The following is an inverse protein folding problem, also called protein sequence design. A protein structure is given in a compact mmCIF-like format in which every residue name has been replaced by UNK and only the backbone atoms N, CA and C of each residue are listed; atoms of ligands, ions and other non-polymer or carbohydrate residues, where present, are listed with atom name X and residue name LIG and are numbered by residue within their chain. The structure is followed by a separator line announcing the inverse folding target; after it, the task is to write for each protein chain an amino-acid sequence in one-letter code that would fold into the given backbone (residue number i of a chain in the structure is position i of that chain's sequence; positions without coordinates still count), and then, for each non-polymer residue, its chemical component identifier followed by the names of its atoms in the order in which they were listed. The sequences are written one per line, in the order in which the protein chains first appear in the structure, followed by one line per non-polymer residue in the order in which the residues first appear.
data_IF_608675159365
#
_entry.id   IF_608675159365
#
_cell.length_a   1.000
_cell.length_b   1.000
_cell.length_c   1.000
_cell.angle_alpha   90.00
_cell.angle_beta   90.00
_cell.angle_gamma   90.00
#
_symmetry.space_group_name_H-M   'P 1'
#
loop_
_entity.id
_entity.type
_entity.pdbx_description
1 polymer ?
#
# COMPACT_ATOMS: atom_id res chain seq x y z
N UNK A 1 -46.23 -41.98 31.94
CA UNK A 1 -45.25 -42.19 31.44
C UNK A 1 -44.84 -40.09 31.18
N UNK A 2 -44.55 -39.54 31.80
CA UNK A 2 -44.31 -37.79 31.87
C UNK A 2 -42.93 -37.83 31.08
N UNK A 3 -43.02 -37.27 29.93
CA UNK A 3 -41.80 -36.91 28.64
C UNK A 3 -41.38 -35.57 29.58
N UNK A 4 -40.44 -35.16 30.09
CA UNK A 4 -39.67 -33.88 30.46
C UNK A 4 -39.15 -33.57 28.76
N UNK A 5 -39.64 -32.24 28.58
CA UNK A 5 -39.03 -31.40 27.53
C UNK A 5 -37.65 -30.96 28.14
N UNK A 6 -36.64 -31.29 27.67
CA UNK A 6 -35.36 -30.41 28.18
C UNK A 6 -35.15 -29.40 26.88
N UNK A 7 -35.42 -27.65 27.41
CA UNK A 7 -34.86 -26.33 26.06
C UNK A 7 -33.59 -26.23 26.29
N UNK A 8 -33.30 -26.79 24.99
CA UNK A 8 -31.44 -26.07 24.83
C UNK A 8 -31.57 -24.42 24.45
N UNK A 9 -31.23 -23.81 25.89
CA UNK A 9 -30.80 -22.03 25.35
C UNK A 9 -29.84 -22.14 24.70
N UNK A 10 -29.71 -21.70 23.01
CA UNK A 10 -28.53 -21.50 22.67
C UNK A 10 -28.25 -20.08 23.02
N UNK A 11 -26.97 -19.53 23.40
CA UNK A 11 -26.59 -18.58 24.36
C UNK A 11 -26.26 -17.89 22.42
N UNK A 12 -26.47 -17.22 21.79
CA UNK A 12 -26.18 -16.30 21.09
C UNK A 12 -25.20 -15.31 22.06
N UNK A 13 -23.70 -15.47 21.28
CA UNK A 13 -22.89 -14.97 21.82
C UNK A 13 -22.56 -13.26 20.72
N UNK A 14 -23.43 -12.53 21.62
CA UNK A 14 -23.52 -10.98 20.53
C UNK A 14 -21.81 -10.44 20.08
N UNK A 15 -21.31 -11.06 18.86
CA UNK A 15 -20.12 -10.25 18.40
C UNK A 15 -20.10 -8.86 18.64
N UNK A 16 -19.15 -8.44 19.58
CA UNK A 16 -19.05 -6.82 18.97
C UNK A 16 -18.65 -6.27 18.18
N UNK A 17 -19.13 -5.53 18.15
CA UNK A 17 -18.97 -4.74 16.39
C UNK A 17 -17.60 -4.30 16.25
N UNK A 18 -17.20 -4.09 15.35
CA UNK A 18 -15.47 -4.23 15.13
C UNK A 18 -15.60 -2.82 16.05
N UNK A 19 -13.84 -2.38 16.47
CA UNK A 19 -13.58 -1.15 16.65
C UNK A 19 -13.07 -0.29 15.49
N UNK A 20 -13.36 0.90 16.10
CA UNK A 20 -13.74 2.16 14.64
C UNK A 20 -12.16 2.73 15.24
N UNK A 21 -11.96 3.67 13.66
CA UNK A 21 -10.54 4.06 13.95
C UNK A 21 -10.49 5.29 15.14
N UNK A 22 -9.70 5.75 15.76
CA UNK A 22 -9.76 6.14 16.68
C UNK A 22 -8.63 7.52 16.68
N UNK A 23 -9.39 8.90 16.23
CA UNK A 23 -8.16 9.87 15.47
C UNK A 23 -7.58 10.59 16.92
N UNK A 24 -7.86 10.27 17.96
CA UNK A 24 -7.59 10.78 19.32
C UNK A 24 -6.10 9.67 20.01
N UNK A 25 -6.34 8.44 19.46
CA UNK A 25 -5.57 7.59 19.48
C UNK A 25 -4.29 7.90 18.29
N UNK A 26 -4.57 8.25 16.91
CA UNK A 26 -3.70 8.44 16.67
C UNK A 26 -2.77 9.76 16.58
N UNK A 27 -3.42 10.77 16.90
CA UNK A 27 -3.10 11.76 16.97
C UNK A 27 -1.78 12.13 18.25
N UNK A 28 -2.36 11.00 19.58
CA UNK A 28 -0.98 10.81 20.28
C UNK A 28 -0.38 10.19 19.58
N UNK A 29 0.15 9.24 18.94
CA UNK A 29 1.21 8.67 18.27
C UNK A 29 1.73 9.61 17.10
N UNK A 30 0.75 10.35 16.66
CA UNK A 30 1.50 11.66 15.73
C UNK A 30 2.14 12.52 16.80
N UNK A 31 1.80 12.58 18.17
CA UNK A 31 2.63 13.83 19.00
C UNK A 31 4.23 13.22 19.28
N UNK A 32 3.92 11.50 19.32
CA UNK A 32 5.19 10.85 20.00
C UNK A 32 5.84 11.03 19.16
N UNK A 33 5.76 10.41 17.83
CA UNK A 33 6.73 10.63 16.83
C UNK A 33 7.41 12.21 16.79
N UNK A 34 6.52 13.40 16.76
CA UNK A 34 7.27 14.31 16.21
C UNK A 34 8.10 14.85 17.52
N UNK A 35 7.46 14.59 19.12
CA UNK A 35 8.99 14.74 19.64
C UNK A 35 10.00 14.35 19.76
N UNK A 36 10.01 12.99 18.65
CA UNK A 36 11.57 12.38 18.74
C UNK A 36 12.31 13.28 18.08
N UNK A 37 11.63 14.51 17.62
CA UNK A 37 12.02 15.55 16.29
C UNK A 37 12.13 14.83 15.01
N UNK A 38 13.43 15.52 13.93
CA UNK A 38 14.02 15.15 12.69
C UNK A 38 14.49 13.72 12.72
N UNK A 39 14.04 12.83 11.82
CA UNK A 39 14.26 11.54 11.62
C UNK A 39 14.49 10.65 10.43
N UNK A 40 15.29 11.94 10.02
CA UNK A 40 15.99 10.49 8.29
C UNK A 40 16.61 10.06 8.21
N UNK A 41 16.27 9.25 7.24
CA UNK A 41 17.31 7.56 7.52
C UNK A 41 18.91 7.66 8.05
N UNK A 42 19.21 6.50 8.49
CA UNK A 42 20.18 6.62 8.86
C UNK A 42 20.52 7.48 10.57
N UNK A 43 19.56 8.50 10.73
CA UNK A 43 19.57 9.12 11.74
C UNK A 43 19.57 8.32 13.53
N UNK A 44 20.42 8.83 14.10
CA UNK A 44 19.42 7.98 15.85
C UNK A 44 18.14 7.73 15.90
N UNK A 45 17.47 9.68 15.47
CA UNK A 45 16.25 9.05 15.82
C UNK A 45 15.24 8.43 15.34
N UNK A 46 16.10 8.72 14.06
CA UNK A 46 14.88 7.37 13.04
C UNK A 46 14.86 5.94 13.72
N UNK A 47 16.30 5.85 14.42
CA UNK A 47 15.98 4.22 15.13
C UNK A 47 15.14 4.56 16.39
N UNK A 48 14.88 5.33 16.92
CA UNK A 48 13.99 6.00 18.58
C UNK A 48 12.70 5.81 17.63
N UNK A 49 12.09 6.24 16.39
CA UNK A 49 11.36 6.18 15.55
C UNK A 49 10.22 4.73 15.63
N UNK A 50 11.63 3.59 15.51
CA UNK A 50 11.51 2.39 14.88
C UNK A 50 10.99 1.71 16.05
N UNK A 51 11.91 1.81 17.10
CA UNK A 51 11.67 1.54 18.28
C UNK A 51 10.20 1.59 19.05
N UNK A 52 9.89 2.78 19.25
CA UNK A 52 8.78 3.52 19.35
C UNK A 52 7.40 2.55 18.37
N UNK A 53 7.59 3.16 17.62
CA UNK A 53 6.57 1.96 16.48
C UNK A 53 6.32 0.38 16.55
N UNK A 54 7.73 0.01 16.91
CA UNK A 54 7.84 -1.56 17.61
C UNK A 54 6.96 -1.47 18.77
N UNK A 55 7.89 -0.79 19.71
CA UNK A 55 6.93 -1.10 20.83
C UNK A 55 4.93 -1.05 20.76
N UNK A 56 4.76 -0.24 20.08
CA UNK A 56 2.87 0.15 20.10
C UNK A 56 2.33 -0.81 19.43
N UNK A 57 3.43 -1.73 18.24
CA UNK A 57 2.58 -2.56 17.37
C UNK A 57 2.72 -4.06 18.23
N UNK A 58 3.43 -4.45 19.35
CA UNK A 58 4.38 -5.29 20.27
C UNK A 58 3.41 -5.23 21.18
N UNK A 59 2.47 -4.33 21.63
CA UNK A 59 1.71 -4.01 22.61
C UNK A 59 0.46 -3.87 22.20
N UNK A 60 -0.20 -4.05 21.10
CA UNK A 60 -1.33 -4.13 20.16
C UNK A 60 -1.14 -6.11 19.87
N UNK A 61 -0.43 -6.94 20.50
CA UNK A 61 -0.03 -8.35 20.23
C UNK A 61 -0.14 -8.31 18.82
N UNK A 62 0.74 -7.72 18.48
CA UNK A 62 1.89 -7.72 16.70
C UNK A 62 2.90 -8.29 16.08
N UNK A 63 3.37 -8.96 15.67
CA UNK A 63 4.86 -9.40 15.71
C UNK A 63 5.14 -8.85 14.67
N UNK A 64 6.21 -7.45 14.75
CA UNK A 64 6.96 -7.09 13.85
C UNK A 64 7.94 -7.41 13.00
N UNK A 65 8.36 -7.16 11.66
CA UNK A 65 9.07 -8.24 10.77
C UNK A 65 9.74 -6.60 10.29
N UNK A 66 11.65 -7.00 10.78
CA UNK A 66 12.36 -5.65 10.28
C UNK A 66 12.82 -6.10 9.15
N UNK A 67 13.02 -5.28 8.21
CA UNK A 67 13.89 -5.72 6.74
C UNK A 67 14.71 -4.67 6.40
N UNK A 68 15.88 -4.76 7.18
CA UNK A 68 16.94 -4.35 7.07
C UNK A 68 18.15 -3.99 6.01
N UNK A 69 18.91 -3.17 5.64
CA UNK A 69 19.71 -3.03 4.04
C UNK A 69 20.29 -2.21 4.23
N UNK A 70 21.49 -1.82 3.59
CA UNK A 70 22.11 -0.70 3.29
C UNK A 70 22.27 -0.17 2.22
N UNK A 71 22.14 0.84 2.01
CA UNK A 71 21.72 1.78 0.66
C UNK A 71 22.74 2.44 0.45
N UNK A 72 23.53 2.43 -0.81
CA UNK A 72 24.14 3.50 -1.66
C UNK A 72 23.45 4.67 -2.20
N UNK A 73 23.31 5.77 -1.24
CA UNK A 73 22.76 7.00 -1.59
C UNK A 73 23.55 7.84 -2.44
N UNK A 74 23.19 8.72 -3.11
CA UNK A 74 24.26 9.73 -3.73
C UNK A 74 25.03 11.13 -2.77
N UNK A 75 24.66 10.76 -1.54
CA UNK A 75 25.47 11.24 0.13
C UNK A 75 26.58 10.35 0.27
N UNK A 76 25.89 9.22 0.79
CA UNK A 76 26.40 8.58 1.84
C UNK A 76 26.08 6.89 1.53
N UNK A 77 26.62 5.96 1.94
CA UNK A 77 25.87 4.72 2.67
C UNK A 77 25.22 4.59 3.99
N UNK A 78 23.98 4.51 3.66
CA UNK A 78 23.00 4.69 4.87
C UNK A 78 22.15 3.11 4.76
N UNK A 79 21.76 3.10 6.54
CA UNK A 79 21.38 1.70 7.35
C UNK A 79 20.22 2.12 7.00
N UNK A 80 19.05 1.49 6.34
CA UNK A 80 17.70 1.69 6.46
C UNK A 80 16.71 0.39 6.20
N UNK A 81 15.41 0.74 6.76
CA UNK A 81 14.99 -0.59 7.34
C UNK A 81 13.14 -0.20 7.26
N UNK A 82 13.02 -1.51 6.81
CA UNK A 82 11.46 -1.27 6.42
C UNK A 82 10.60 -2.10 7.95
N UNK A 83 9.79 -1.66 7.92
CA UNK A 83 8.71 -2.34 9.52
C UNK A 83 7.83 -3.17 8.63
N UNK A 84 7.26 -4.42 9.43
CA UNK A 84 5.90 -4.63 8.82
C UNK A 84 5.61 -5.56 9.79
N UNK A 85 3.77 -5.67 9.94
CA UNK A 85 3.52 -6.61 10.17
C UNK A 85 1.98 -7.09 9.50
N UNK A 86 1.86 -8.51 9.49
CA UNK A 86 1.01 -9.05 8.75
C UNK A 86 0.02 -9.45 10.06
N UNK A 87 -1.45 -8.95 9.82
CA UNK A 87 -2.80 -9.31 10.34
C UNK A 87 -3.61 -10.73 9.30
N UNK A 88 -3.44 -11.69 9.85
CA UNK A 88 -4.23 -12.71 9.15
C UNK A 88 -5.47 -12.09 8.91
N UNK A 89 -6.08 -13.11 7.49
CA UNK A 89 -7.70 -12.69 7.06
C UNK A 89 -7.68 -14.53 6.48
N UNK A 90 -9.25 -14.51 6.04
CA UNK A 90 -9.42 -15.74 5.82
C UNK A 90 -8.72 -16.52 4.57
N UNK A 91 -8.02 -15.61 3.56
CA UNK A 91 -7.21 -15.65 2.48
C UNK A 91 -5.96 -15.56 2.90
N UNK A 92 -4.83 -16.19 2.51
CA UNK A 92 -3.55 -15.79 2.48
C UNK A 92 -3.20 -14.80 1.51
N UNK A 93 -4.08 -14.49 0.19
CA UNK A 93 -3.47 -13.18 -0.89
C UNK A 93 -3.74 -11.99 0.00
N UNK A 94 -2.74 -10.87 -0.05
CA UNK A 94 -2.68 -9.85 0.69
C UNK A 94 -2.84 -8.50 0.25
N UNK A 95 -3.39 -7.49 1.06
CA UNK A 95 -3.54 -6.11 1.01
C UNK A 95 -2.08 -5.64 1.40
N UNK A 96 -1.23 -4.85 0.86
CA UNK A 96 -0.19 -3.90 1.74
C UNK A 96 -1.35 -2.22 1.61
N UNK A 97 -1.02 -2.02 3.02
CA UNK A 97 -1.15 -0.36 3.86
C UNK A 97 -0.05 -0.18 3.89
N UNK A 98 0.39 1.00 3.23
CA UNK A 98 1.99 1.31 3.52
C UNK A 98 1.80 3.51 3.78
N UNK A 99 3.19 3.24 4.64
CA UNK A 99 3.39 5.03 4.49
C UNK A 99 4.45 4.68 5.07
N UNK A 100 5.30 6.21 4.36
CA UNK A 100 6.95 6.22 5.77
C UNK A 100 6.60 6.97 6.87
N UNK A 101 7.93 6.76 7.39
CA UNK A 101 7.93 7.33 8.37
C UNK A 101 9.02 7.73 8.96
N UNK A 102 10.45 8.10 7.96
CA UNK A 102 11.75 8.97 7.75
C UNK A 102 10.48 10.51 7.66
N UNK A 103 11.91 11.31 8.09
CA UNK A 103 11.32 12.48 7.25
C UNK A 103 12.85 13.08 6.52
N UNK A 104 12.96 14.03 5.16
CA UNK A 104 13.44 14.68 4.26
C UNK A 104 15.01 15.08 5.40
N UNK A 105 16.04 15.09 4.79
CA UNK A 105 17.26 15.67 5.28
C UNK A 105 17.58 17.26 5.05
N UNK A 106 16.85 18.17 6.24
CA UNK A 106 17.84 20.06 6.00
C UNK A 106 18.19 19.82 7.26
N UNK A 107 19.54 20.66 6.42
CA UNK A 107 20.56 21.15 7.57
C UNK A 107 20.42 22.66 7.89
N UNK A 108 19.16 23.33 7.02
CA UNK A 108 18.93 24.88 6.91
C UNK A 108 17.97 24.78 8.32
N UNK A 109 17.10 24.36 8.50
CA UNK A 109 16.03 23.92 9.48
C UNK A 109 15.44 22.92 10.54
N UNK A 110 15.10 22.93 11.35
CA UNK A 110 14.56 21.87 11.48
C UNK A 110 13.39 21.00 11.40
N UNK A 111 13.12 20.47 10.49
CA UNK A 111 12.05 19.69 9.59
C UNK A 111 11.38 18.36 10.52
N UNK A 112 10.28 18.48 11.10
CA UNK A 112 9.59 17.37 12.12
C UNK A 112 8.96 16.57 11.26
N UNK A 113 8.37 16.60 10.36
CA UNK A 113 7.77 15.79 8.96
C UNK A 113 6.19 15.81 10.11
N UNK A 114 5.80 16.79 10.41
CA UNK A 114 4.16 15.82 11.14
C UNK A 114 3.17 15.31 10.39
N UNK A 115 3.05 16.22 9.12
CA UNK A 115 1.82 15.52 7.93
C UNK A 115 3.22 14.54 7.57
N UNK A 116 4.46 15.21 6.78
CA UNK A 116 5.29 14.23 5.94
C UNK A 116 5.82 13.38 6.87
N UNK A 117 5.46 12.10 6.69
CA UNK A 117 5.82 11.19 7.12
C UNK A 117 5.52 10.73 8.72
N UNK A 118 5.45 11.87 9.51
CA UNK A 118 4.76 11.65 10.28
C UNK A 118 3.21 10.94 10.99
N UNK A 119 2.30 11.50 10.01
CA UNK A 119 0.68 11.48 9.86
C UNK A 119 0.39 10.04 9.48
N UNK A 120 1.60 9.64 8.50
CA UNK A 120 1.50 8.01 7.72
C UNK A 120 1.66 6.94 9.26
N UNK A 121 2.81 7.08 9.51
CA UNK A 121 2.92 6.34 10.55
C UNK A 121 1.98 5.99 11.76
N UNK A 122 1.73 7.40 12.72
CA UNK A 122 0.70 7.05 13.58
C UNK A 122 -0.46 6.63 13.13
N UNK A 123 -1.12 7.01 11.75
CA UNK A 123 -2.13 6.04 10.79
C UNK A 123 -2.27 4.97 11.25
N UNK A 124 -1.13 4.33 10.51
CA UNK A 124 -0.78 2.65 10.44
C UNK A 124 -0.85 2.21 11.67
N UNK A 125 0.28 2.75 13.15
CA UNK A 125 -0.23 2.03 14.25
C UNK A 125 -1.58 1.90 14.50
N UNK A 126 -2.23 3.02 14.46
CA UNK A 126 -3.53 3.55 15.16
C UNK A 126 -4.74 1.61 14.28
N UNK A 127 -4.77 2.28 12.94
CA UNK A 127 -5.06 1.18 12.43
C UNK A 127 -4.72 -0.35 12.37
N UNK A 128 -3.70 -0.47 12.64
CA UNK A 128 -3.18 -2.24 13.13
C UNK A 128 -3.87 -2.62 14.77
N UNK A 129 -4.47 -1.59 15.12
CA UNK A 129 -5.08 -2.20 16.17
C UNK A 129 -6.64 -2.39 16.12
N UNK A 130 -7.25 -1.57 15.24
CA UNK A 130 -8.70 -1.97 14.36
C UNK A 130 -8.83 -3.07 13.54
N UNK A 131 -7.55 -3.10 12.72
CA UNK A 131 -7.80 -4.15 11.83
C UNK A 131 -7.23 -5.78 12.40
N UNK A 132 -6.33 -6.09 13.31
CA UNK A 132 -6.60 -7.06 13.97
C UNK A 132 -7.45 -7.44 14.91
N UNK A 133 -8.63 -6.51 15.10
CA UNK A 133 -9.56 -7.03 15.76
C UNK A 133 -11.19 -6.66 14.67
N UNK A 134 -10.11 -6.82 13.41
CA UNK A 134 -11.60 -7.10 12.58
C UNK A 134 -11.14 -8.35 11.64
N UNK A 135 -12.26 -8.74 10.93
CA UNK A 135 -12.50 -9.90 10.44
C UNK A 135 -12.24 -9.84 8.97
N UNK A 136 -11.07 -10.29 8.34
CA UNK A 136 -10.25 -9.94 7.34
C UNK A 136 -10.72 -10.88 6.43
N UNK A 137 -11.06 -10.66 4.85
CA UNK A 137 -11.29 -11.91 3.69
C UNK A 137 -10.27 -11.97 3.41
N UNK A 138 -9.13 -11.14 3.32
CA UNK A 138 -7.74 -11.08 3.17
C UNK A 138 -6.87 -10.32 3.87
N UNK A 139 -5.49 -11.72 3.67
CA UNK A 139 -4.42 -11.24 5.11
C UNK A 139 -4.42 -9.69 4.81
N UNK A 140 -4.35 -8.59 5.40
CA UNK A 140 -3.36 -7.50 5.82
C UNK A 140 -1.82 -7.19 6.07
N UNK A 141 -1.11 -6.70 5.36
CA UNK A 141 0.16 -6.38 5.91
C UNK A 141 -0.23 -4.58 6.13
N UNK A 142 0.57 -4.39 7.18
CA UNK A 142 0.95 -2.66 7.00
C UNK A 142 2.27 -2.54 6.99
N UNK A 143 2.70 -1.92 6.66
CA UNK A 143 4.19 -1.35 5.82
C UNK A 143 4.36 -0.24 6.34
N UNK A 144 5.36 -0.06 7.47
CA UNK A 144 6.02 1.24 7.19
C UNK A 144 7.97 1.41 6.53
N UNK A 145 7.23 2.68 5.66
CA UNK A 145 8.64 2.66 4.93
C UNK A 145 9.69 3.58 5.30
N UNK A 146 10.65 3.17 5.13
CA UNK A 146 12.11 3.92 5.61
C UNK A 146 12.84 4.42 3.96
N UNK A 147 13.23 5.23 3.90
CA UNK A 147 13.91 6.32 2.76
C UNK A 147 12.76 6.43 1.74
N UNK A 148 11.76 7.29 1.70
CA UNK A 148 11.01 7.41 0.97
C UNK A 148 11.60 8.92 0.47
N UNK A 149 12.08 9.95 0.99
CA UNK A 149 13.03 11.01 1.24
C UNK A 149 13.93 10.85 0.32
N UNK A 150 14.09 12.07 -0.38
CA UNK A 150 15.29 12.14 -1.21
C UNK A 150 15.82 12.52 -0.03
N UNK A 151 17.96 12.37 -0.35
CA UNK A 151 18.81 12.59 0.27
C UNK A 151 19.33 13.84 -0.20
N UNK A 152 19.06 14.52 -1.06
CA UNK A 152 19.55 15.28 -2.34
C UNK A 152 18.06 16.33 -2.36
N UNK A 153 18.54 18.22 -2.05
CA UNK A 153 17.24 18.62 -2.19
C UNK A 153 16.24 18.60 -3.36
N UNK A 154 16.78 17.67 -4.33
CA UNK A 154 15.84 17.66 -5.57
C UNK A 154 15.55 16.35 -5.21
N UNK A 155 13.79 16.45 -5.68
CA UNK A 155 13.48 14.93 -5.84
C UNK A 155 13.65 14.05 -7.41
N UNK A 156 14.81 13.44 -7.59
CA UNK A 156 14.97 13.06 -9.04
C UNK A 156 15.25 11.88 -8.98
N UNK A 157 15.09 10.37 -10.35
CA UNK A 157 15.77 9.53 -10.36
C UNK A 157 15.24 8.81 -9.76
N UNK A 158 16.71 7.87 -9.00
CA UNK A 158 16.33 7.13 -8.02
C UNK A 158 16.95 7.31 -6.73
N UNK A 159 17.07 8.54 -6.25
CA UNK A 159 16.96 9.35 -5.16
C UNK A 159 15.91 9.29 -4.08
N UNK A 160 15.31 8.49 -4.05
CA UNK A 160 13.57 8.25 -3.36
C UNK A 160 13.11 7.09 -3.46
N UNK A 161 12.21 7.26 -2.63
CA UNK A 161 11.56 5.37 -2.57
C UNK A 161 12.40 4.60 -2.45
N UNK A 162 13.54 4.63 -1.47
CA UNK A 162 14.16 3.38 -1.41
C UNK A 162 13.28 1.86 -0.60
N UNK A 163 12.31 2.34 0.36
CA UNK A 163 12.09 1.63 0.82
C UNK A 163 11.39 0.31 0.28
N UNK A 164 10.00 1.11 -0.42
CA UNK A 164 9.08 0.48 -1.16
C UNK A 164 10.19 0.00 -2.38
N UNK A 165 11.04 0.56 -3.45
CA UNK A 165 11.63 -0.24 -4.12
C UNK A 165 12.40 -1.83 -3.60
N UNK A 166 12.68 -1.04 -2.36
CA UNK A 166 13.69 -2.79 -1.63
C UNK A 166 12.26 -3.78 -1.65
N UNK A 167 11.31 -3.61 -0.68
CA UNK A 167 10.39 -4.15 -0.36
C UNK A 167 9.62 -4.70 -1.56
N UNK A 168 9.71 -4.47 -2.97
CA UNK A 168 9.09 -4.83 -3.97
C UNK A 168 10.27 -5.91 -4.59
N UNK A 169 10.99 -5.60 -4.41
CA UNK A 169 12.74 -6.57 -5.14
C UNK A 169 12.38 -7.27 -4.09
N UNK A 170 12.52 -7.41 -2.94
CA UNK A 170 12.64 -8.67 -1.89
C UNK A 170 11.57 -9.42 -2.06
N UNK A 171 10.38 -9.17 -1.93
CA UNK A 171 9.19 -9.68 -2.49
C UNK A 171 8.80 -10.61 -3.65
N UNK A 172 10.14 -10.15 -4.69
CA UNK A 172 10.03 -10.80 -6.11
C UNK A 172 10.54 -12.16 -6.20
N UNK A 173 12.02 -11.92 -5.47
CA UNK A 173 13.09 -12.49 -5.49
C UNK A 173 12.43 -13.60 -3.88
N UNK A 174 11.77 -13.79 -3.01
CA UNK A 174 11.59 -14.64 -2.49
C UNK A 174 9.83 -15.37 -2.61
N UNK A 175 9.54 -14.53 -3.77
CA UNK A 175 8.36 -15.16 -4.35
C UNK A 175 7.04 -15.01 -3.35
N UNK A 176 7.07 -14.30 -2.62
CA UNK A 176 5.53 -13.47 -1.75
C UNK A 176 4.73 -12.66 -2.71
N UNK A 177 5.71 -11.65 -3.38
CA UNK A 177 4.88 -10.83 -4.65
C UNK A 177 3.21 -11.76 -5.05
N UNK A 178 3.72 -13.08 -5.63
CA UNK A 178 2.86 -13.77 -6.18
C UNK A 178 1.47 -13.84 -5.06
N UNK A 179 1.52 -13.48 -3.90
CA UNK A 179 0.08 -13.58 -3.15
C UNK A 179 -0.13 -12.09 -3.16
N UNK A 180 0.57 -10.86 -3.10
CA UNK A 180 0.14 -9.24 -2.97
C UNK A 180 -0.99 -9.78 -4.11
N UNK A 181 -1.63 -8.23 -3.83
CA UNK A 181 -3.15 -8.63 -4.86
C UNK A 181 -3.27 -6.98 -4.89
N UNK A 182 -2.81 -6.06 -3.88
CA UNK A 182 -2.92 -4.73 -4.19
C UNK A 182 -2.58 -3.62 -3.12
N UNK A 183 -1.43 -2.72 -3.44
CA UNK A 183 -1.55 -1.45 -2.01
C UNK A 183 -2.32 -0.36 -2.19
N UNK A 184 -1.94 0.14 -0.89
CA UNK A 184 -2.62 1.54 -0.44
C UNK A 184 -1.36 2.14 0.23
N UNK A 185 -1.20 3.35 -0.21
CA UNK A 185 -0.31 4.34 0.48
C UNK A 185 -0.77 5.27 0.96
N UNK A 186 -0.32 5.52 2.13
CA UNK A 186 -1.47 7.10 2.82
C UNK A 186 0.13 7.99 2.68
N UNK A 187 -0.08 9.30 2.63
CA UNK A 187 1.28 10.13 2.86
C UNK A 187 0.45 11.65 2.90
N UNK A 188 0.84 12.39 4.10
CA UNK A 188 0.70 14.02 3.92
C UNK A 188 -0.82 13.76 4.25
N UNK A 189 -1.28 12.96 4.86
CA UNK A 189 -2.63 12.88 5.54
C UNK A 189 -2.96 13.32 6.74
N UNK A 190 -2.39 14.23 7.46
CA UNK A 190 -2.42 15.32 8.72
C UNK A 190 -2.93 16.29 8.21
N UNK A 191 -2.53 17.02 7.01
CA UNK A 191 -3.36 18.73 6.76
C UNK A 191 -4.52 18.41 7.73
N UNK A 192 -4.68 20.24 8.13
CA UNK A 192 -6.07 20.54 9.01
C UNK A 192 -6.78 20.82 8.13
N UNK A 193 -6.36 21.26 6.90
CA UNK A 193 -6.99 22.14 5.77
C UNK A 193 -7.28 20.51 4.55
N UNK A 194 -7.19 19.35 4.76
CA UNK A 194 -7.61 18.23 4.37
C UNK A 194 -7.93 18.34 3.12
N UNK A 195 -6.90 17.80 1.33
CA UNK A 195 -7.93 18.03 0.64
C UNK A 195 -7.41 16.97 -0.78
N UNK A 196 -7.84 15.60 -0.40
CA UNK A 196 -6.77 14.65 -1.02
C UNK A 196 -7.37 14.70 -2.51
N UNK A 197 -6.88 14.76 -3.58
CA UNK A 197 -7.02 14.93 -4.92
C UNK A 197 -6.72 13.73 -5.46
N UNK A 198 -7.57 13.39 -6.46
CA UNK A 198 -7.02 11.89 -7.42
C UNK A 198 -5.58 11.90 -8.18
N UNK A 199 -5.10 10.84 -7.65
CA UNK A 199 -3.51 10.47 -8.03
C UNK A 199 -3.75 10.19 -9.73
N UNK A 200 -3.32 10.59 -10.93
CA UNK A 200 -3.39 9.91 -12.06
C UNK A 200 -2.31 8.69 -12.30
N UNK A 201 -1.80 8.29 -11.36
CA UNK A 201 -0.54 7.27 -11.44
C UNK A 201 -1.68 5.97 -10.58
N UNK A 202 -2.58 6.60 -10.07
CA UNK A 202 -3.06 5.15 -9.33
C UNK A 202 -3.59 4.84 -9.94
N UNK A 203 -4.10 3.35 -9.34
CA UNK A 203 -5.02 2.78 -10.60
C UNK A 203 -6.29 2.96 -10.45
N UNK A 204 -7.03 3.14 -11.15
CA UNK A 204 -8.26 3.70 -11.35
C UNK A 204 -9.76 3.13 -10.54
N UNK A 205 -9.46 2.12 -10.38
CA UNK A 205 -10.65 1.34 -9.55
C UNK A 205 -10.69 1.23 -8.36
N UNK A 206 -9.04 1.57 -7.71
CA UNK A 206 -8.60 1.72 -6.09
C UNK A 206 -9.27 3.19 -6.29
N UNK A 207 -8.62 4.29 -6.58
CA UNK A 207 -9.70 5.40 -6.75
C UNK A 207 -10.96 5.60 -6.47
N UNK A 208 -11.62 5.38 -7.75
CA UNK A 208 -13.10 4.56 -7.93
C UNK A 208 -13.60 4.46 -6.30
N UNK A 209 -13.00 3.42 -5.82
CA UNK A 209 -13.75 2.67 -4.64
C UNK A 209 -13.62 3.62 -3.45
N UNK A 210 -12.41 4.32 -3.38
CA UNK A 210 -12.44 5.17 -2.09
C UNK A 210 -13.01 6.26 -2.38
N UNK A 211 -12.86 7.27 -3.47
CA UNK A 211 -14.17 8.56 -3.89
C UNK A 211 -15.84 8.32 -3.18
N UNK A 212 -15.67 6.86 -4.11
CA UNK A 212 -17.35 6.38 -3.75
C UNK A 212 -17.49 6.09 -2.44
N UNK A 213 -16.39 5.98 -1.66
CA UNK A 213 -17.00 5.67 -0.17
C UNK A 213 -16.64 6.92 0.29
N UNK A 214 -15.99 7.70 0.07
CA UNK A 214 -16.16 9.18 0.78
C UNK A 214 -17.65 9.80 0.77
N UNK A 215 -17.81 9.72 -0.54
CA UNK A 215 -19.30 9.95 -1.06
C UNK A 215 -20.45 9.65 -0.23
N UNK A 216 -20.25 8.10 -0.05
CA UNK A 216 -21.03 7.76 0.86
C UNK A 216 -20.89 7.85 2.45
N UNK A 217 -20.24 8.12 2.89
CA UNK A 217 -20.04 8.81 3.98
C UNK A 217 -20.08 10.61 4.11
N UNK A 218 -19.77 11.56 3.35
CA UNK A 218 -20.53 12.63 3.04
C UNK A 218 -18.78 13.27 4.03
N UNK A 219 -17.95 12.46 3.12
CA UNK A 219 -16.37 13.02 3.19
C UNK A 219 -16.25 13.42 1.97
N UNK A 220 -16.83 13.70 1.18
CA UNK A 220 -16.47 14.61 -0.11
C UNK A 220 -15.84 15.55 -0.31
N UNK A 221 -15.83 16.33 0.73
CA UNK A 221 -15.20 17.48 0.81
C UNK A 221 -14.26 17.38 0.81
N UNK A 222 -13.49 16.23 1.65
CA UNK A 222 -11.74 15.88 1.75
C UNK A 222 -11.19 15.04 0.79
N UNK A 223 -12.05 14.47 0.25
CA UNK A 223 -11.66 13.78 -1.09
C UNK A 223 -12.35 14.16 -2.42
N UNK A 224 -11.57 15.47 -2.95
CA UNK A 224 -12.00 15.96 -3.96
C UNK A 224 -11.80 15.77 -5.20
N UNK A 225 -12.71 16.31 -6.06
CA UNK A 225 -13.21 15.31 -7.78
C UNK A 225 -11.85 15.94 -8.30
N UNK A 226 -10.79 16.64 -7.86
CA UNK A 226 -9.29 16.83 -9.34
C UNK A 226 -8.61 15.62 -9.25
N UNK A 227 -7.64 15.98 -9.88
CA UNK A 227 -6.89 15.45 -10.78
C UNK A 227 -5.35 15.66 -10.76
N UNK A 228 -4.41 14.96 -10.11
CA UNK A 228 -2.92 15.48 -10.18
C UNK A 228 -2.13 13.61 -10.28
N UNK A 229 -0.84 14.41 -10.90
CA UNK A 229 -0.03 13.28 -11.00
C UNK A 229 0.94 13.53 -10.34
N UNK A 230 0.95 12.37 -9.36
CA UNK A 230 2.21 11.81 -8.14
C UNK A 230 2.93 10.78 -8.08
N UNK A 231 4.06 11.26 -7.80
CA UNK A 231 5.63 10.07 -7.70
C UNK A 231 5.62 9.89 -6.51
N UNK A 232 5.89 8.53 -6.34
CA UNK A 232 5.58 8.22 -4.64
C UNK A 232 5.52 6.82 -4.70
N UNK A 233 5.91 6.39 -3.11
CA UNK A 233 5.66 4.36 -2.77
C UNK A 233 4.92 4.12 -3.38
N UNK A 234 3.95 3.96 -4.00
CA UNK A 234 3.51 3.41 -4.88
C UNK A 234 3.40 3.02 -6.10
N UNK A 235 4.78 4.04 -6.71
CA UNK A 235 4.82 3.32 -8.04
C UNK A 235 6.08 2.47 -8.40
N UNK A 236 6.54 2.03 -7.56
CA UNK A 236 7.21 0.44 -7.71
C UNK A 236 6.24 -0.37 -7.11
N UNK A 237 5.55 -0.62 -6.72
CA UNK A 237 4.04 -1.62 -7.10
C UNK A 237 3.26 -1.61 -7.96
N UNK A 238 2.92 -0.60 -8.77
CA UNK A 238 2.27 -0.26 -10.16
C UNK A 238 3.67 -0.67 -11.20
N UNK A 239 4.94 -0.39 -11.09
CA UNK A 239 5.88 -1.17 -11.97
C UNK A 239 5.78 -2.53 -12.10
N UNK A 240 5.79 -3.23 -10.71
CA UNK A 240 5.66 -4.47 -10.30
C UNK A 240 4.38 -5.00 -10.93
N UNK A 241 3.40 -4.52 -11.61
CA UNK A 241 2.26 -5.29 -11.88
C UNK A 241 0.93 -5.67 -10.61
N UNK A 242 1.18 -4.83 -9.70
CA UNK A 242 0.70 -4.61 -8.49
C UNK A 242 -0.57 -3.39 -8.51
N UNK A 243 -1.99 -3.48 -8.56
CA UNK A 243 -2.83 -2.52 -8.34
C UNK A 243 -1.97 -1.61 -7.12
N UNK A 244 -2.17 -0.45 -7.02
CA UNK A 244 -1.99 0.59 -5.81
C UNK A 244 -2.52 1.81 -6.11
N UNK A 245 -2.98 2.53 -5.22
CA UNK A 245 -3.26 4.05 -4.95
C UNK A 245 -2.61 4.52 -4.13
N UNK A 246 -2.48 6.04 -4.10
CA UNK A 246 -1.77 6.82 -3.51
C UNK A 246 -2.87 7.97 -3.01
N UNK A 247 -3.23 8.03 -1.19
CA UNK A 247 -4.32 9.05 -0.70
C UNK A 247 -3.19 9.77 0.26
N UNK A 248 -3.05 10.55 -0.70
CA UNK A 248 -1.97 12.08 -0.33
C UNK A 248 -3.17 13.35 -0.39
N UNK A 249 -2.59 14.06 0.43
CA UNK A 249 -2.61 15.93 0.28
C UNK A 249 -1.29 16.52 -0.09
N UNK A 250 -1.25 16.78 -1.34
CA UNK A 250 -0.36 17.55 -1.80
C UNK A 250 -0.20 18.83 -2.28
N UNK A 251 -1.42 19.28 -1.70
CA UNK A 251 -1.78 20.99 -1.61
C UNK A 251 -1.33 20.89 0.11
N UNK A 252 -0.86 20.89 0.88
CA UNK A 252 -0.30 21.35 1.81
C UNK A 252 0.70 22.39 1.87
N UNK A 253 0.05 23.51 2.65
CA UNK A 253 0.85 24.37 2.57
C UNK A 253 2.29 24.61 3.60
N UNK A 254 3.02 23.89 4.63
CA UNK A 254 3.67 23.83 4.98
C UNK A 254 4.65 22.64 4.61
N UNK A 255 4.17 21.76 3.39
CA UNK A 255 5.76 20.52 2.93
C UNK A 255 6.55 21.52 2.85
N UNK A 256 7.43 20.35 3.10
CA UNK A 256 9.10 20.69 3.12
C UNK A 256 9.40 21.96 3.69
N UNK A 257 8.55 22.36 4.77
CA UNK A 257 9.41 23.70 5.82
C UNK A 257 9.31 23.44 6.75
N UNK A 258 9.84 24.36 7.95
CA UNK A 258 9.90 24.21 9.38
C UNK A 258 8.07 24.48 10.25
N UNK A 259 7.20 24.58 9.40
CA UNK A 259 5.92 24.73 9.31
C UNK A 259 5.18 23.78 9.67
N UNK A 260 5.84 22.60 8.97
CA UNK A 260 5.23 21.01 9.33
C UNK A 260 5.32 20.44 10.35
N UNK A 261 4.62 20.84 11.32
CA UNK A 261 4.26 20.65 12.65
C UNK A 261 3.17 20.21 12.99
N UNK A 262 2.94 19.96 14.28
CA UNK A 262 1.41 19.58 14.78
C UNK A 262 0.28 20.56 14.82
N UNK A 263 1.08 22.11 14.92
CA UNK A 263 0.00 22.96 14.54
C UNK A 263 -0.53 23.34 12.90
N UNK A 264 0.43 22.50 11.96
CA UNK A 264 -0.34 22.42 10.96
C UNK A 264 -1.62 21.16 10.28
N UNK A 265 -1.19 20.13 11.57
CA UNK A 265 -2.08 19.15 11.39
C UNK A 265 -3.58 18.93 12.27
N UNK A 266 -4.05 18.18 12.06
CA UNK A 266 -5.35 17.71 12.73
C UNK A 266 -5.77 16.22 12.95
N UNK A 267 -6.23 16.10 13.56
CA UNK A 267 -6.58 14.22 14.49
C UNK A 267 -7.82 13.93 13.50
N UNK A 268 -9.02 15.46 12.70
CA UNK A 268 -9.72 14.89 11.93
C UNK A 268 -9.52 14.60 10.67
N UNK A 269 -8.78 14.98 10.19
CA UNK A 269 -7.89 14.76 9.12
C UNK A 269 -7.56 12.99 9.18
N UNK A 270 -6.80 12.93 10.11
CA UNK A 270 -6.62 11.12 10.39
C UNK A 270 -8.07 10.55 10.61
N UNK A 271 -9.02 11.16 11.15
CA UNK A 271 -10.45 10.54 11.07
C UNK A 271 -10.71 9.93 9.94
N UNK A 272 -10.89 10.76 9.00
CA UNK A 272 -11.69 10.85 7.69
C UNK A 272 -11.13 9.92 7.32
N UNK A 273 -9.22 10.14 6.97
CA UNK A 273 -8.50 9.10 6.08
C UNK A 273 -9.01 7.73 6.70
N UNK A 274 -9.14 7.39 8.07
CA UNK A 274 -9.60 6.23 8.40
C UNK A 274 -10.76 5.73 8.21
N UNK A 275 -11.60 6.56 8.30
CA UNK A 275 -13.12 6.09 8.21
C UNK A 275 -13.64 5.93 6.12
N UNK A 276 -12.48 6.46 5.46
CA UNK A 276 -12.57 6.37 4.68
C UNK A 276 -11.91 4.70 3.92
N UNK A 277 -10.91 4.83 4.26
CA UNK A 277 -9.90 3.46 4.08
C UNK A 277 -10.54 2.28 4.65
N UNK A 278 -10.79 2.14 6.03
CA UNK A 278 -11.87 1.19 6.54
C UNK A 278 -13.28 0.80 5.81
N UNK A 279 -14.13 1.73 5.89
CA UNK A 279 -15.62 1.62 4.87
C UNK A 279 -14.91 1.23 3.31
N UNK A 280 -13.64 1.36 2.94
CA UNK A 280 -13.31 1.25 1.22
C UNK A 280 -12.53 -0.32 1.34
N UNK A 281 -11.97 -0.80 2.64
CA UNK A 281 -11.89 -2.53 2.30
C UNK A 281 -12.60 -3.43 1.93
N UNK A 282 -14.25 -3.44 2.32
CA UNK A 282 -15.00 -4.95 1.67
C UNK A 282 -15.20 -4.70 1.02
N UNK A 283 -15.12 -3.61 -0.52
CA UNK A 283 -15.05 -3.33 -1.54
C UNK A 283 -14.29 -3.92 -2.15
N UNK A 284 -12.94 -3.67 -1.48
CA UNK A 284 -11.29 -4.00 -2.19
C UNK A 284 -11.73 -5.32 -2.10
N UNK A 285 -11.65 -6.05 -1.05
CA UNK A 285 -11.65 -7.14 -0.77
C UNK A 285 -12.47 -8.06 -1.64
N UNK A 286 -13.29 -7.76 -2.05
CA UNK A 286 -14.39 -8.45 -2.47
C UNK A 286 -14.11 -8.05 -3.98
N UNK A 287 -13.98 -7.01 -4.33
CA UNK A 287 -13.37 -7.00 -6.13
C UNK A 287 -11.94 -7.74 -6.52
N UNK A 288 -10.97 -7.80 -5.47
CA UNK A 288 -10.13 -9.17 -5.47
C UNK A 288 -10.30 -10.43 -5.46
N UNK A 289 -10.92 -10.81 -4.24
CA UNK A 289 -11.31 -12.12 -4.48
C UNK A 289 -12.38 -12.36 -5.37
N UNK A 290 -13.20 -11.91 -6.09
CA UNK A 290 -13.73 -11.80 -7.40
C UNK A 290 -12.61 -12.26 -8.58
N UNK A 291 -11.92 -11.43 -8.70
CA UNK A 291 -11.16 -11.15 -9.97
C UNK A 291 -10.16 -13.01 -9.63
N UNK A 292 -9.77 -13.21 -8.69
CA UNK A 292 -9.13 -14.27 -8.05
C UNK A 292 -10.18 -15.83 -9.04
N UNK A 293 -11.54 -15.86 -8.43
CA UNK A 293 -12.33 -16.95 -9.00
C UNK A 293 -12.32 -16.82 -10.37
N UNK A 294 -12.31 -15.72 -10.89
CA UNK A 294 -12.24 -15.69 -12.35
C UNK A 294 -10.81 -16.72 -13.16
N UNK A 295 -10.09 -15.81 -12.20
CA UNK A 295 -8.99 -17.07 -13.08
C UNK A 295 -8.63 -18.11 -12.85
N UNK A 296 -8.61 -18.29 -11.52
CA UNK A 296 -8.74 -19.84 -11.21
C UNK A 296 -9.54 -20.77 -11.80
N UNK A 297 -10.49 -20.49 -12.42
CA UNK A 297 -11.85 -20.87 -13.54
C UNK A 297 -11.24 -20.79 -14.92
N UNK A 298 -10.39 -19.78 -15.16
CA UNK A 298 -9.42 -19.87 -16.77
C UNK A 298 -8.64 -20.96 -16.66
N UNK A 299 -7.92 -21.22 -15.73
CA UNK A 299 -7.15 -22.25 -15.68
C UNK A 299 -7.56 -23.82 -15.66
N UNK A 300 -8.56 -23.63 -14.90
CA UNK A 300 -9.12 -25.26 -14.97
C UNK A 300 -9.97 -25.48 -16.30
N UNK A 301 -10.48 -24.59 -16.76
CA UNK A 301 -11.27 -24.54 -18.07
C UNK A 301 -10.85 -25.19 -19.37
N UNK A 302 -9.39 -24.93 -19.67
CA UNK A 302 -8.47 -25.28 -21.00
C UNK A 302 -7.85 -26.90 -20.65
N UNK A 303 -8.29 -27.44 -19.80
CA UNK A 303 -7.94 -29.06 -19.62
C UNK A 303 -9.51 -29.75 -20.69
N UNK A 304 -9.61 -29.17 -21.55
CA UNK A 304 -10.89 -30.06 -22.63
C UNK A 304 -9.61 -30.40 -23.69
N UNK A 305 -9.24 -31.43 -23.57
CA UNK A 305 -8.53 -32.62 -24.81
C UNK A 305 -8.90 -31.45 -26.38
N UNK A 306 -7.69 -31.47 -26.76
CA UNK A 306 -7.47 -31.37 -28.47
C UNK A 306 -7.29 -32.60 -28.55
N UNK A 307 -8.62 -33.35 -29.08
CA UNK A 307 -8.33 -34.84 -29.78
C UNK A 307 -7.82 -33.91 -31.35
N UNK A 308 -6.70 -34.17 -31.51
CA UNK A 308 -5.86 -33.47 -33.11
C UNK A 308 -6.71 -34.84 -33.52
N UNK A 309 -7.75 -35.31 -34.72
CA UNK A 309 -8.13 -35.52 -35.92
C UNK A 309 -7.61 -35.61 -36.70
N UNK A 310 -6.27 -36.72 -37.10
CA UNK A 310 -5.55 -36.85 -38.14
C UNK A 310 -6.41 -37.06 -39.16
N UNK A 311 -6.50 -35.90 -40.26
CA UNK A 311 -7.25 -36.34 -41.41
C UNK A 311 -5.79 -36.63 -42.11
N UNK A 312 -5.46 -37.90 -42.44
CA UNK A 312 -4.47 -38.25 -43.65
C UNK A 312 -5.22 -37.99 -44.87
N UNK A 313 -4.48 -36.60 -45.74
CA UNK A 313 -4.37 -35.88 -46.78
C UNK A 313 -3.78 -36.30 -47.62
N UNK A 314 -4.15 -37.27 -48.48
CA UNK A 314 -2.81 -38.02 -49.88
C UNK A 314 -2.61 -36.65 -50.35
N UNK A 315 -1.00 -36.56 -50.69
CA UNK A 315 -0.62 -35.78 -51.42
C UNK A 315 -0.23 -36.90 -52.76
N UNK A 316 -0.77 -36.33 -53.48
CA UNK A 316 -0.46 -36.90 -55.09
C UNK A 316 1.04 -35.55 -55.90
N UNK A 317 1.79 -36.25 -56.53
CA UNK A 317 2.96 -35.56 -56.97
C UNK A 317 2.57 -35.42 -58.34
N UNK A 318 3.00 -33.60 -58.49
CA UNK A 318 3.10 -33.25 -59.67
C UNK A 318 2.94 -31.81 -59.22
N UNK A 319 4.29 -31.09 -59.11
CA UNK A 319 5.07 -30.04 -60.62
C UNK A 319 5.75 -29.47 -59.57
N UNK A 320 7.54 -30.20 -59.64
CA UNK A 320 8.36 -28.87 -59.62
C UNK A 320 8.42 -28.58 -60.97
N UNK A 321 8.74 -27.17 -60.86
CA UNK A 321 9.22 -26.07 -61.75
C UNK A 321 9.05 -24.53 -61.25
N UNK A 322 10.59 -24.13 -61.45
CA UNK A 322 10.88 -22.85 -61.84
C UNK A 322 9.99 -21.28 -60.44
N UNK A 323 10.87 -21.11 -59.51
CA UNK A 323 11.90 -19.69 -60.26
C UNK A 323 13.18 -19.35 -59.00
N UNK A 324 13.97 -19.72 -59.57
CA UNK A 324 14.98 -18.76 -58.85
C UNK A 324 14.93 -17.39 -59.23
N UNK A 325 15.70 -16.24 -58.50
CA UNK A 325 16.14 -14.88 -59.06
C UNK A 325 14.92 -13.90 -58.38
N UNK A 326 16.12 -13.53 -57.26
CA UNK A 326 16.57 -12.70 -57.05
C UNK A 326 17.27 -11.96 -56.13
N UNK A 327 18.49 -12.25 -56.28
CA UNK A 327 19.69 -11.67 -54.73
C UNK A 327 19.60 -9.88 -55.58
N UNK A 328 19.80 -9.51 -54.49
CA UNK A 328 20.77 -8.23 -54.65
C UNK A 328 20.37 -7.15 -54.63
N UNK A 329 21.62 -6.47 -53.72
CA UNK A 329 21.11 -4.26 -53.33
C UNK A 329 20.31 -3.90 -52.69
N UNK A 330 20.44 -3.26 -51.35
CA UNK A 330 21.42 -1.93 -51.39
C UNK A 330 21.52 -1.70 -49.82
N UNK A 331 22.96 -1.29 -49.67
CA UNK A 331 23.44 -1.24 -48.49
C UNK A 331 23.51 0.33 -48.90
N UNK A 332 23.51 1.23 -47.85
CA UNK A 332 24.08 2.68 -47.81
C UNK A 332 22.90 3.85 -47.77
N UNK A 333 22.36 3.91 -46.71
CA UNK A 333 22.52 5.71 -46.71
C UNK A 333 22.24 5.49 -44.79
#
# INVERSE_FOLDING_TARGET
MTAALVSVFALQVAVAPPPKFDSGRAWEHLRQLVAIGPRPSGSPAIEQTRKYITEQLTAAGLSVVEQAWEEQTPIEKVKMVNLSVTIPGARRDRIVIAGHYDTKLYRQFRFVGASDGGSSAAFLIELARVLKARRNALTIELLFLDGEEARLPEWSGTDNTYGSRHYVEMARRDGSLATLRTMMLVDMIGDRDLAIRRDANSTTWLNNILWDTARRQDLDDYFIADSTRIEDDHLPFRAAGIPAVDIIDLDYDAWHTSNDTLDACSARSLQVVGDVVLGALPQIEAKVTKSLVLTGRRVHGTKRSVHVLHAKRKVRPRDRVRERAHLSLEAAH
#
